data_IF_805867672712
#
_entry.id   IF_805867672712
#
_cell.length_a   1.000
_cell.length_b   1.000
_cell.length_c   1.000
_cell.angle_alpha   90.00
_cell.angle_beta   90.00
_cell.angle_gamma   90.00
#
_symmetry.space_group_name_H-M   'P 1'
#
loop_
_entity.id
_entity.type
_entity.pdbx_description
1 polymer ?
#
# COMPACT_ATOMS: atom_id res chain seq x y z
N UNK A 1 1.21 -6.50 28.19
CA UNK A 1 0.56 -5.33 28.52
C UNK A 1 1.49 -4.59 26.79
N UNK A 2 1.03 -3.46 25.85
CA UNK A 2 1.54 -2.60 25.69
C UNK A 2 2.15 -1.41 26.66
N UNK A 3 3.03 -1.09 25.94
CA UNK A 3 3.24 0.36 26.99
C UNK A 3 3.09 1.32 26.53
N UNK A 4 2.40 2.44 27.64
CA UNK A 4 1.38 3.46 27.12
C UNK A 4 2.62 4.24 26.42
N UNK A 5 1.89 4.34 25.60
CA UNK A 5 2.81 6.01 24.41
C UNK A 5 2.50 7.09 24.79
N UNK A 6 3.08 7.95 25.50
CA UNK A 6 3.48 9.59 26.12
C UNK A 6 3.61 9.99 24.68
N UNK A 7 2.43 11.04 24.01
CA UNK A 7 2.27 11.85 23.23
C UNK A 7 2.85 13.30 23.56
N UNK A 8 3.30 13.94 22.96
CA UNK A 8 3.58 15.38 23.40
C UNK A 8 2.21 16.15 22.99
N UNK A 9 1.70 17.21 23.56
CA UNK A 9 0.40 17.36 24.24
C UNK A 9 -0.01 17.83 22.85
N UNK A 10 0.80 18.82 21.90
CA UNK A 10 -0.02 19.13 20.64
C UNK A 10 -0.27 18.14 19.63
N UNK A 11 0.28 17.34 19.68
CA UNK A 11 0.07 15.81 18.84
C UNK A 11 -1.37 15.18 19.34
N UNK A 12 -1.31 14.86 21.04
CA UNK A 12 -2.18 14.65 21.34
C UNK A 12 -4.24 15.55 20.68
N UNK A 13 -3.75 16.74 21.46
CA UNK A 13 -5.08 17.85 20.83
C UNK A 13 -4.84 17.57 19.55
N UNK A 14 -4.02 17.27 18.44
CA UNK A 14 -4.31 17.21 16.81
C UNK A 14 -4.68 16.03 16.84
N UNK A 15 -4.51 14.84 17.49
CA UNK A 15 -5.13 13.33 17.15
C UNK A 15 -6.86 13.50 17.92
N UNK A 16 -6.90 14.08 18.75
CA UNK A 16 -8.31 14.35 19.62
C UNK A 16 -9.47 15.09 18.60
N UNK A 17 -8.70 16.07 17.97
CA UNK A 17 -9.75 16.57 16.96
C UNK A 17 -9.84 16.25 16.02
N UNK A 18 -8.90 14.97 15.44
CA UNK A 18 -9.65 14.41 14.30
C UNK A 18 -9.68 13.34 14.36
N UNK A 19 -9.93 12.76 15.69
CA UNK A 19 -10.94 11.55 16.06
C UNK A 19 -12.33 12.18 16.48
N UNK A 20 -12.22 13.37 16.89
CA UNK A 20 -13.37 13.80 17.18
C UNK A 20 -14.36 13.51 15.64
N UNK A 21 -13.64 14.91 14.57
CA UNK A 21 -14.09 14.65 13.28
C UNK A 21 -13.91 13.33 12.41
N UNK A 22 -13.40 12.18 12.50
CA UNK A 22 -13.95 10.94 12.23
C UNK A 22 -14.39 10.40 12.66
N UNK A 23 -15.60 10.73 14.22
CA UNK A 23 -16.28 9.62 14.87
C UNK A 23 -16.08 8.71 15.20
N UNK A 24 -14.79 8.52 15.49
CA UNK A 24 -14.29 7.33 16.35
C UNK A 24 -13.41 7.78 17.89
N UNK A 25 -12.97 6.84 18.15
CA UNK A 25 -12.23 6.69 19.91
C UNK A 25 -10.59 7.59 19.41
N UNK A 26 -9.86 8.26 20.13
CA UNK A 26 -8.24 8.71 20.04
C UNK A 26 -7.88 7.38 19.69
N UNK A 27 -7.82 6.41 20.37
CA UNK A 27 -6.74 4.80 20.41
C UNK A 27 -7.10 4.16 19.16
N UNK A 28 -8.60 4.14 18.93
CA UNK A 28 -8.80 3.28 17.83
C UNK A 28 -8.12 4.02 16.29
N UNK A 29 -8.20 5.70 16.83
CA UNK A 29 -7.44 6.37 15.23
C UNK A 29 -6.00 6.54 15.61
N UNK A 30 -5.64 6.43 15.84
CA UNK A 30 -3.96 5.91 16.87
C UNK A 30 -3.20 4.58 16.23
N UNK A 31 -4.06 3.59 16.49
CA UNK A 31 -4.06 2.06 16.03
C UNK A 31 -4.06 2.29 14.68
N UNK A 32 -5.20 2.79 13.95
CA UNK A 32 -5.12 3.17 12.59
C UNK A 32 -4.39 3.67 11.50
N UNK A 33 -3.82 4.81 12.07
CA UNK A 33 -2.89 5.55 11.98
C UNK A 33 -1.11 4.98 11.73
N UNK A 34 -0.98 4.08 13.32
CA UNK A 34 0.05 3.80 13.26
C UNK A 34 0.72 2.44 11.97
N UNK A 35 -0.70 1.50 12.10
CA UNK A 35 -0.68 0.70 11.68
C UNK A 35 -0.88 0.85 9.74
N UNK A 36 -1.44 2.25 9.36
CA UNK A 36 -1.13 2.87 7.75
C UNK A 36 -0.03 2.93 7.49
N UNK A 37 0.86 3.56 8.47
CA UNK A 37 2.17 3.95 8.32
C UNK A 37 3.21 3.01 8.34
N UNK A 38 2.72 1.97 9.29
CA UNK A 38 4.20 0.80 9.04
C UNK A 38 4.14 0.12 7.66
N UNK A 39 2.56 -0.18 7.99
CA UNK A 39 2.09 -0.84 5.73
C UNK A 39 2.62 0.00 5.03
N UNK A 40 2.57 1.32 4.73
CA UNK A 40 3.46 1.66 3.93
C UNK A 40 5.05 1.84 3.77
N UNK A 41 5.51 1.92 5.14
CA UNK A 41 6.94 1.49 4.96
C UNK A 41 7.08 0.18 4.62
N UNK A 42 6.62 -0.73 4.78
CA UNK A 42 6.84 -1.92 4.15
C UNK A 42 6.35 -2.23 3.16
N UNK A 43 5.88 -1.38 2.12
CA UNK A 43 5.39 -1.85 0.53
C UNK A 43 6.20 -0.74 0.14
N UNK A 44 6.95 0.44 0.91
CA UNK A 44 8.17 1.51 0.30
C UNK A 44 9.34 0.09 -0.14
N UNK A 45 9.78 -0.58 1.18
CA UNK A 45 10.70 -1.29 1.58
C UNK A 45 10.99 -2.47 0.40
N UNK A 46 9.58 -2.99 0.13
CA UNK A 46 8.97 -4.25 -0.53
C UNK A 46 9.74 -3.77 -2.20
N UNK A 47 8.86 -2.91 -2.77
CA UNK A 47 9.17 -2.22 -3.87
C UNK A 47 10.51 -2.26 -4.07
N UNK A 48 11.73 -1.15 -3.32
CA UNK A 48 12.84 -1.22 -3.45
C UNK A 48 13.65 -2.27 -3.29
N UNK A 49 12.83 -3.39 -2.56
CA UNK A 49 13.86 -4.87 -2.97
C UNK A 49 13.33 -5.37 -3.93
N UNK A 50 12.48 -5.11 -4.88
CA UNK A 50 11.94 -5.38 -6.44
C UNK A 50 12.91 -4.86 -7.10
N UNK A 51 12.65 -3.42 -7.19
CA UNK A 51 13.47 -2.84 -8.23
C UNK A 51 15.07 -3.06 -8.07
N UNK A 52 16.04 -3.21 -6.74
CA UNK A 52 17.46 -3.43 -6.77
C UNK A 52 17.72 -4.93 -7.76
N UNK A 53 16.38 -6.05 -7.68
CA UNK A 53 16.90 -7.00 -8.32
C UNK A 53 16.26 -7.29 -9.48
N UNK A 54 15.16 -6.41 -10.06
CA UNK A 54 14.30 -6.23 -11.47
C UNK A 54 15.91 -6.33 -12.59
N UNK A 55 15.39 -6.78 -13.63
CA UNK A 55 16.25 -6.62 -15.02
C UNK A 55 15.05 -5.36 -15.71
N UNK A 56 15.43 -4.97 -15.45
CA UNK A 56 14.08 -3.89 -16.49
C UNK A 56 14.25 -3.25 -17.54
N UNK A 57 15.90 -3.50 -18.20
CA UNK A 57 16.07 -3.78 -19.31
C UNK A 57 15.85 -4.77 -20.59
N UNK A 58 15.82 -6.40 -19.66
CA UNK A 58 14.62 -7.35 -20.18
C UNK A 58 13.60 -7.30 -20.12
N UNK A 59 12.89 -6.43 -18.98
CA UNK A 59 11.57 -6.22 -18.86
C UNK A 59 10.84 -4.98 -20.44
N UNK A 60 11.77 -4.41 -20.47
CA UNK A 60 11.69 -2.83 -21.22
C UNK A 60 11.82 -3.71 -23.14
N UNK A 61 12.99 -4.71 -23.23
CA UNK A 61 12.88 -5.39 -24.55
C UNK A 61 11.79 -6.24 -24.76
N UNK A 62 11.57 -6.87 -23.40
CA UNK A 62 9.92 -7.90 -23.72
C UNK A 62 8.74 -7.05 -23.83
N UNK A 63 8.84 -5.89 -23.13
CA UNK A 63 7.47 -5.46 -23.35
C UNK A 63 7.66 -3.97 -24.96
N UNK A 64 8.70 -4.35 -25.37
CA UNK A 64 8.85 -3.31 -26.23
C UNK A 64 9.10 -4.40 -27.87
N UNK A 65 8.58 -5.32 -27.73
CA UNK A 65 9.25 -6.54 -28.58
C UNK A 65 8.23 -6.29 -29.60
N UNK A 66 8.57 -6.58 -30.90
CA UNK A 66 7.61 -6.14 -31.90
C UNK A 66 7.47 -7.65 -33.11
N UNK A 67 6.00 -8.31 -32.51
CA UNK A 67 5.53 -9.46 -32.54
C UNK A 67 5.23 -10.57 -31.78
N UNK A 68 5.24 -11.46 -31.87
CA UNK A 68 4.58 -12.48 -31.15
C UNK A 68 3.16 -13.61 -31.12
N UNK A 69 2.95 -14.20 -31.05
CA UNK A 69 1.72 -15.33 -30.95
C UNK A 69 0.69 -13.77 -30.22
N UNK A 70 -0.80 -14.39 -30.89
CA UNK A 70 -1.80 -13.59 -30.68
C UNK A 70 -1.88 -14.58 -29.12
N UNK A 71 -2.37 -13.66 -27.98
CA UNK A 71 -3.22 -14.35 -27.00
C UNK A 71 -4.23 -15.71 -27.17
N UNK A 72 -4.43 -16.73 -26.97
CA UNK A 72 -5.29 -17.78 -27.23
C UNK A 72 -6.50 -17.31 -27.37
N UNK A 73 -7.41 -17.56 -27.53
CA UNK A 73 -9.28 -17.46 -27.53
C UNK A 73 -9.00 -17.82 -25.91
N UNK A 74 -9.00 -18.70 -25.45
CA UNK A 74 -8.41 -19.44 -23.81
C UNK A 74 -8.71 -18.33 -22.82
N UNK A 75 -7.54 -17.42 -23.41
CA UNK A 75 -7.05 -16.34 -22.54
C UNK A 75 -7.56 -15.70 -21.89
N UNK A 76 -8.72 -15.37 -22.63
CA UNK A 76 -10.07 -13.95 -22.57
C UNK A 76 -10.38 -14.60 -21.34
N UNK A 77 -10.22 -13.66 -20.29
CA UNK A 77 -11.16 -13.65 -19.01
C UNK A 77 -12.89 -14.03 -19.38
N UNK A 78 -13.66 -14.83 -18.65
CA UNK A 78 -14.97 -15.18 -19.07
C UNK A 78 -15.96 -13.86 -18.91
N UNK A 79 -16.55 -13.86 -19.63
CA UNK A 79 -17.32 -12.68 -20.63
C UNK A 79 -17.93 -12.82 -18.94
N UNK A 80 -18.18 -11.40 -18.63
CA UNK A 80 -18.66 -11.00 -17.10
C UNK A 80 -20.47 -10.95 -17.90
N UNK A 81 -21.20 -11.58 -17.31
CA UNK A 81 -22.31 -11.82 -17.63
C UNK A 81 -23.06 -10.24 -16.82
N UNK A 82 -23.30 -9.46 -17.48
CA UNK A 82 -24.22 -7.98 -17.01
C UNK A 82 -25.35 -8.17 -16.03
#
# INVERSE_FOLDING_TARGET
MADDIHLPKDLSAALADEAARAGVSVDALAEEAIARHLEARKTIAHFAALRANADLGLLDRVLSRQGGEAPAEDDQPPAVRR
#
